data_IF_425692358334
#
_entry.id   IF_425692358334
#
_cell.length_a   1.000
_cell.length_b   1.000
_cell.length_c   1.000
_cell.angle_alpha   90.00
_cell.angle_beta   90.00
_cell.angle_gamma   90.00
#
_symmetry.space_group_name_H-M   'P 1'
#
loop_
_entity.id
_entity.type
_entity.pdbx_description
1 polymer ?
#
# COMPACT_ATOMS: atom_id res chain seq x y z
N UNK A 1 12.46 0.23 24.09
CA UNK A 1 11.93 0.11 23.05
C UNK A 1 10.65 0.83 22.75
N UNK A 2 9.86 0.92 23.49
CA UNK A 2 8.81 1.53 23.11
C UNK A 2 9.06 3.01 22.70
N UNK A 3 10.07 3.74 23.83
CA UNK A 3 10.15 5.43 23.63
C UNK A 3 10.91 5.45 22.33
N UNK A 4 11.62 4.60 21.99
CA UNK A 4 12.24 4.75 20.50
C UNK A 4 11.18 4.89 19.40
N UNK A 5 10.43 3.82 19.86
CA UNK A 5 9.06 4.17 18.75
C UNK A 5 8.15 4.93 18.48
N UNK A 6 8.06 5.06 19.69
CA UNK A 6 7.13 6.56 19.27
C UNK A 6 7.36 7.83 19.17
N UNK A 7 9.26 7.89 19.92
CA UNK A 7 9.87 8.99 19.45
C UNK A 7 9.83 9.43 17.87
N UNK A 8 10.23 7.87 16.83
CA UNK A 8 10.61 7.98 15.25
C UNK A 8 9.46 8.11 14.52
N UNK A 9 8.09 7.75 15.17
CA UNK A 9 6.70 7.74 14.98
C UNK A 9 6.43 9.67 14.58
N UNK A 10 6.64 10.07 15.99
CA UNK A 10 6.39 11.61 16.11
C UNK A 10 7.39 12.38 15.28
N UNK A 11 8.16 12.03 15.11
CA UNK A 11 9.43 12.33 13.82
C UNK A 11 9.10 12.56 12.85
N UNK A 12 8.52 11.47 11.89
CA UNK A 12 7.99 10.95 11.01
C UNK A 12 6.74 11.78 10.27
N UNK A 13 5.48 12.21 11.74
CA UNK A 13 4.57 12.54 11.37
C UNK A 13 4.78 14.16 11.10
N UNK A 14 5.73 14.68 12.51
CA UNK A 14 5.87 16.22 11.99
C UNK A 14 6.56 16.13 10.68
N UNK A 15 7.57 15.72 10.50
CA UNK A 15 8.47 15.72 9.53
C UNK A 15 7.58 15.96 8.30
N UNK A 16 6.34 14.87 8.19
CA UNK A 16 5.84 14.69 7.09
C UNK A 16 4.82 16.25 6.94
N UNK A 17 4.11 16.60 7.80
CA UNK A 17 3.44 17.57 8.37
C UNK A 17 3.75 19.31 8.00
N UNK A 18 5.21 19.20 7.73
CA UNK A 18 6.21 20.02 7.94
C UNK A 18 6.15 20.66 6.47
N UNK A 19 6.38 19.44 5.48
CA UNK A 19 7.04 19.50 4.25
C UNK A 19 5.77 18.95 2.79
N UNK A 20 4.47 18.63 3.80
CA UNK A 20 3.19 18.07 2.59
C UNK A 20 3.12 19.59 1.81
N UNK A 21 2.60 19.47 0.75
CA UNK A 21 2.29 20.48 -0.16
C UNK A 21 0.41 20.35 -0.24
N UNK A 22 0.28 21.84 0.28
CA UNK A 22 -1.25 21.99 0.48
C UNK A 22 -2.26 21.58 -0.84
N UNK A 23 -1.56 21.69 -1.48
CA UNK A 23 -2.81 21.31 -3.15
C UNK A 23 -2.83 20.23 -3.15
N UNK A 24 -2.44 19.66 -2.47
CA UNK A 24 -2.72 18.04 -2.69
C UNK A 24 -3.33 17.23 -1.69
N UNK A 25 -3.49 17.77 -0.37
CA UNK A 25 -3.99 17.38 0.96
C UNK A 25 -5.03 16.77 0.89
N UNK A 26 -6.39 17.84 0.00
CA UNK A 26 -7.39 17.09 -0.25
C UNK A 26 -7.95 15.90 -1.11
N UNK A 27 -6.28 15.37 -1.54
CA UNK A 27 -5.90 14.20 -2.46
C UNK A 27 -6.34 12.64 -1.57
N UNK A 28 -6.85 12.00 -1.66
CA UNK A 28 -6.86 10.34 -1.00
C UNK A 28 -6.08 10.07 -0.88
N UNK A 29 -5.44 9.25 0.36
CA UNK A 29 -4.63 8.42 0.73
C UNK A 29 -3.29 9.43 0.90
N UNK A 30 -3.36 10.97 0.64
CA UNK A 30 -2.00 11.70 1.05
C UNK A 30 -1.97 13.01 2.79
N UNK A 31 -3.32 12.55 3.03
CA UNK A 31 -3.47 13.32 4.32
C UNK A 31 -2.66 12.83 5.52
N UNK A 32 -2.02 11.62 5.38
CA UNK A 32 -1.05 11.15 6.34
C UNK A 32 0.11 10.04 5.76
N UNK A 33 1.09 9.75 5.85
CA UNK A 33 1.85 8.68 5.72
C UNK A 33 1.51 6.98 5.87
N UNK A 34 0.81 6.95 6.96
CA UNK A 34 0.27 5.85 7.27
C UNK A 34 -0.58 4.71 6.58
N UNK A 35 -1.63 4.91 5.45
CA UNK A 35 -2.75 4.57 4.98
C UNK A 35 -1.89 3.73 3.82
N UNK A 36 -0.67 4.44 3.20
CA UNK A 36 0.24 4.16 2.36
C UNK A 36 0.95 2.92 2.58
N UNK A 37 1.54 3.48 3.71
CA UNK A 37 2.41 2.08 3.87
C UNK A 37 1.59 1.00 4.75
N UNK A 38 0.37 1.16 5.49
CA UNK A 38 -0.36 0.00 5.57
C UNK A 38 -0.65 -1.25 4.21
N UNK A 39 -1.56 0.04 3.05
CA UNK A 39 -1.73 -0.74 1.69
C UNK A 39 -0.44 -1.58 1.66
N UNK A 40 0.59 -0.68 1.10
CA UNK A 40 2.36 -1.36 0.79
C UNK A 40 2.31 -2.76 1.54
N UNK A 41 2.34 -2.93 3.02
CA UNK A 41 2.43 -4.06 3.77
C UNK A 41 1.26 -5.16 4.04
N UNK A 42 0.11 -4.80 3.57
CA UNK A 42 -1.36 -5.60 2.89
C UNK A 42 -0.96 -6.29 2.13
N UNK A 43 -0.34 -5.41 0.99
CA UNK A 43 0.10 -6.34 -0.33
C UNK A 43 1.17 -6.99 -0.79
N UNK A 44 2.42 -6.77 0.48
CA UNK A 44 3.18 -7.62 0.23
C UNK A 44 2.94 -8.93 1.21
N UNK A 45 2.16 -9.13 2.12
CA UNK A 45 1.78 -9.96 2.91
C UNK A 45 0.74 -10.77 1.99
N UNK A 46 0.09 -10.52 1.34
CA UNK A 46 -0.96 -10.77 0.34
C UNK A 46 -0.13 -11.44 -0.46
N UNK A 47 1.20 -11.07 -1.45
CA UNK A 47 1.31 -11.14 -2.58
C UNK A 47 2.60 -12.60 -1.89
N UNK A 48 3.06 -12.30 -0.91
CA UNK A 48 4.89 -12.99 -0.40
C UNK A 48 4.37 -13.87 0.14
N UNK A 49 3.07 -14.11 1.24
CA UNK A 49 2.73 -15.49 2.13
C UNK A 49 0.79 -15.76 1.77
N UNK A 50 0.38 -14.96 1.81
CA UNK A 50 -1.35 -15.40 1.77
C UNK A 50 -1.78 -15.88 0.66
N UNK A 51 -1.18 -15.09 -0.49
CA UNK A 51 -1.18 -15.56 -2.06
C UNK A 51 -1.16 -17.09 -2.18
N UNK A 52 0.64 -16.76 -2.14
CA UNK A 52 0.88 -18.71 -2.88
C UNK A 52 0.64 -19.58 -1.50
N UNK A 53 0.07 -19.38 -0.94
CA UNK A 53 -0.08 -20.25 0.47
C UNK A 53 -1.54 -20.64 0.25
N UNK A 54 -2.22 -19.85 -0.39
CA UNK A 54 -4.08 -20.04 -0.87
C UNK A 54 -3.93 -20.96 -1.89
N UNK A 55 -2.79 -20.76 -3.07
CA UNK A 55 -2.89 -21.12 -4.61
C UNK A 55 -2.52 -22.71 -4.22
N UNK A 56 -1.60 -23.12 -3.37
CA UNK A 56 -0.73 -23.99 -3.50
C UNK A 56 -1.23 -25.86 -3.87
N UNK A 57 -2.80 -25.51 -3.76
CA UNK A 57 -3.73 -26.67 -3.75
C UNK A 57 -4.62 -26.08 -4.91
N UNK A 58 -4.66 -24.85 -5.52
CA UNK A 58 -5.47 -24.94 -6.73
C UNK A 58 -5.04 -24.63 -7.85
N UNK A 59 -5.69 -24.97 -8.68
CA UNK A 59 -4.86 -23.71 -10.47
C UNK A 59 -5.49 -22.79 -10.64
N UNK A 60 -4.12 -22.22 -11.90
CA UNK A 60 -3.82 -20.76 -11.84
C UNK A 60 -5.28 -20.71 -12.57
N UNK A 61 -5.84 -19.30 -12.00
CA UNK A 61 -7.01 -18.72 -13.03
C UNK A 61 -6.69 -18.40 -13.79
N UNK A 62 -7.60 -18.16 -14.96
CA UNK A 62 -7.31 -17.96 -16.05
C UNK A 62 -7.95 -16.34 -16.23
N UNK A 63 -7.42 -15.73 -16.45
CA UNK A 63 -6.98 -14.05 -16.05
C UNK A 63 -6.97 -13.27 -16.92
N UNK A 64 -6.71 -14.16 -18.43
CA UNK A 64 -6.57 -13.19 -20.49
C UNK A 64 -7.45 -12.19 -20.42
N UNK A 65 -8.78 -12.51 -20.55
CA UNK A 65 -9.35 -11.54 -20.66
C UNK A 65 -9.58 -10.24 -19.70
N UNK A 66 -9.25 -10.52 -18.82
CA UNK A 66 -9.25 -9.31 -17.25
C UNK A 66 -8.03 -9.07 -17.66
N UNK A 67 -6.72 -9.28 -17.81
CA UNK A 67 -5.92 -8.69 -18.18
C UNK A 67 -5.48 -7.91 -19.08
N UNK A 68 -6.39 -8.13 -20.24
CA UNK A 68 -6.68 -7.42 -21.67
C UNK A 68 -7.40 -6.34 -21.29
N UNK A 69 -8.31 -6.25 -20.70
CA UNK A 69 -9.60 -5.12 -20.44
C UNK A 69 -8.17 -3.74 -19.56
N UNK A 70 -7.77 -4.50 -18.33
CA UNK A 70 -6.81 -3.63 -17.65
C UNK A 70 -5.68 -3.18 -18.44
N UNK A 71 -5.46 -3.78 -19.44
CA UNK A 71 -4.06 -3.42 -19.97
C UNK A 71 -4.73 -2.04 -21.18
N UNK A 72 -6.01 -2.39 -21.71
CA UNK A 72 -6.38 -1.47 -22.73
C UNK A 72 -7.47 -0.35 -22.24
N UNK A 73 -7.22 -0.37 -20.51
CA UNK A 73 -7.69 0.98 -19.90
C UNK A 73 -6.72 1.27 -19.28
N UNK A 74 -5.77 0.72 -19.10
CA UNK A 74 -4.42 1.95 -18.59
C UNK A 74 -3.63 2.22 -19.61
N UNK A 75 -3.48 2.09 -20.95
CA UNK A 75 -2.64 2.62 -21.75
C UNK A 75 -3.99 3.34 -22.81
#
# INVERSE_FOLDING_TARGET
MFYIIKTTIKATVSAYNTYKDPRVEHLPLVGSPFPVFAIVALYLLFSLKWGPRWMQTRKAYDLKNLIAIYNGIQV
#
